data_IF_490814937548
#
_entry.id   IF_490814937548
#
_cell.length_a   1.000
_cell.length_b   1.000
_cell.length_c   1.000
_cell.angle_alpha   90.00
_cell.angle_beta   90.00
_cell.angle_gamma   90.00
#
_symmetry.space_group_name_H-M   'P 1'
#
loop_
_entity.id
_entity.type
_entity.pdbx_description
1 polymer ?
#
# COMPACT_ATOMS: atom_id res chain seq x y z
N UNK A 1 3.06 -5.08 -15.79
CA UNK A 1 3.90 -5.42 -14.93
C UNK A 1 5.19 -5.43 -14.23
N UNK A 2 5.02 -4.31 -13.46
CA UNK A 2 5.91 -3.67 -12.65
C UNK A 2 6.27 -3.69 -11.12
N UNK A 3 4.77 -5.01 -10.68
CA UNK A 3 4.37 -4.08 -9.01
C UNK A 3 5.11 -5.35 -8.44
N UNK A 4 5.71 -6.22 -8.61
CA UNK A 4 6.29 -7.36 -8.20
C UNK A 4 7.48 -7.17 -7.34
N UNK A 5 8.59 -6.14 -8.19
CA UNK A 5 9.83 -5.73 -7.61
C UNK A 5 9.38 -5.15 -6.32
N UNK A 6 8.94 -4.18 -6.48
CA UNK A 6 8.92 -2.95 -5.54
C UNK A 6 8.25 -3.41 -4.08
N UNK A 7 7.59 -4.55 -4.07
CA UNK A 7 6.45 -5.02 -2.80
C UNK A 7 7.79 -5.91 -1.98
N UNK A 8 8.18 -6.52 -2.91
CA UNK A 8 9.60 -7.79 -2.62
C UNK A 8 10.99 -6.39 -1.49
N UNK A 9 10.97 -5.38 -2.65
CA UNK A 9 11.96 -4.39 -1.87
C UNK A 9 11.64 -4.09 -0.58
N UNK A 10 10.05 -3.38 -0.47
CA UNK A 10 9.98 -2.54 0.71
C UNK A 10 9.93 -3.93 2.39
N UNK A 11 9.10 -4.67 1.60
CA UNK A 11 9.42 -5.58 2.86
C UNK A 11 10.90 -6.20 3.46
N UNK A 12 11.40 -6.22 2.59
CA UNK A 12 12.87 -6.40 3.36
C UNK A 12 13.57 -5.49 3.61
N UNK A 13 13.13 -3.89 3.21
CA UNK A 13 13.57 -2.82 4.12
C UNK A 13 12.85 -2.64 5.11
N UNK A 14 11.32 -2.97 5.49
CA UNK A 14 10.53 -2.95 6.71
C UNK A 14 11.29 -4.13 7.83
N UNK A 15 11.75 -5.42 7.30
CA UNK A 15 12.02 -6.46 7.89
C UNK A 15 13.84 -5.97 8.49
N UNK A 16 14.37 -4.93 8.28
CA UNK A 16 15.71 -4.56 7.85
C UNK A 16 15.88 -3.39 8.64
N UNK A 17 14.71 -2.62 9.29
CA UNK A 17 14.16 -1.72 10.13
C UNK A 17 13.37 -1.93 11.32
N UNK A 18 13.23 -2.97 11.43
CA UNK A 18 12.50 -3.55 12.83
C UNK A 18 10.76 -2.50 12.51
N UNK A 19 10.57 -1.76 11.12
CA UNK A 19 8.96 -1.52 11.30
C UNK A 19 7.73 -2.17 11.21
N UNK A 20 6.97 -1.90 11.60
CA UNK A 20 5.38 -2.35 11.87
C UNK A 20 4.79 -2.57 10.85
N UNK A 21 4.41 -4.06 10.45
CA UNK A 21 3.85 -4.78 9.20
C UNK A 21 1.96 -3.63 8.96
N UNK A 22 2.09 -2.62 10.26
CA UNK A 22 1.22 -1.76 10.01
C UNK A 22 1.46 -0.67 10.75
N UNK A 23 1.76 0.66 9.67
CA UNK A 23 1.60 2.27 9.89
C UNK A 23 0.38 2.71 9.34
N UNK A 24 -0.37 2.69 10.49
CA UNK A 24 -1.39 3.86 10.13
C UNK A 24 -1.21 5.17 9.54
N UNK A 25 -0.47 6.06 10.06
CA UNK A 25 0.22 7.04 8.89
C UNK A 25 0.84 6.89 7.71
N UNK A 26 1.40 5.66 7.72
CA UNK A 26 1.65 5.06 6.20
C UNK A 26 0.17 5.17 5.21
N UNK A 27 -0.49 4.26 5.59
CA UNK A 27 -1.74 4.44 4.61
C UNK A 27 -2.55 5.25 5.01
N UNK A 28 -2.60 6.52 5.80
CA UNK A 28 -3.27 7.29 5.53
C UNK A 28 -2.86 8.12 3.79
N UNK A 29 -1.52 8.44 4.41
CA UNK A 29 -0.49 9.11 3.66
C UNK A 29 -0.49 8.47 2.13
N UNK A 30 -0.81 7.17 1.97
CA UNK A 30 -1.30 5.98 0.25
C UNK A 30 -2.76 6.55 -0.12
N UNK A 31 -3.34 6.72 0.83
CA UNK A 31 -5.11 7.21 0.69
C UNK A 31 -5.06 8.05 0.18
N UNK A 32 -4.30 9.47 1.09
CA UNK A 32 -4.47 10.93 0.32
C UNK A 32 -3.96 11.07 -0.97
N UNK A 33 -2.88 10.30 -1.59
CA UNK A 33 -1.67 10.09 -2.77
C UNK A 33 -3.02 9.89 -3.76
N UNK A 34 -3.30 8.24 -3.30
CA UNK A 34 -4.62 8.01 -4.04
C UNK A 34 -5.68 8.56 -4.70
N UNK A 35 -5.72 9.62 -4.29
CA UNK A 35 -7.18 10.75 -3.73
C UNK A 35 -6.66 11.35 -4.62
N UNK A 36 -5.73 11.78 -4.43
CA UNK A 36 -4.98 13.28 -5.75
C UNK A 36 -4.57 12.30 -6.87
N UNK A 37 -4.23 11.61 -7.08
CA UNK A 37 -3.95 11.14 -8.07
C UNK A 37 -5.14 10.76 -9.26
N UNK A 38 -6.34 10.14 -8.68
CA UNK A 38 -7.69 10.04 -9.00
C UNK A 38 -8.18 11.40 -10.13
N UNK A 39 -8.17 12.59 -9.27
CA UNK A 39 -8.25 13.42 -9.13
C UNK A 39 -7.50 13.75 -10.76
N UNK A 40 -5.98 14.00 -10.86
CA UNK A 40 -5.08 14.23 -11.74
C UNK A 40 -5.26 13.60 -13.08
N UNK A 41 -5.85 11.82 -13.10
CA UNK A 41 -6.14 11.60 -14.07
C UNK A 41 -7.63 11.07 -14.59
N UNK A 42 -8.44 12.39 -13.92
CA UNK A 42 -9.94 12.21 -14.18
C UNK A 42 -10.79 10.77 -13.72
N UNK A 43 -10.24 10.13 -12.95
CA UNK A 43 -11.14 8.71 -12.46
C UNK A 43 -11.11 8.64 -10.83
N UNK A 44 -12.87 8.26 -10.89
CA UNK A 44 -13.46 7.84 -9.88
C UNK A 44 -12.89 7.79 -8.66
N UNK A 45 -12.55 8.92 -7.93
CA UNK A 45 -11.72 9.26 -6.64
C UNK A 45 -12.19 7.81 -5.29
N UNK A 46 -13.13 7.74 -5.25
CA UNK A 46 -14.05 6.35 -4.58
C UNK A 46 -13.61 5.05 -5.12
N UNK A 47 -13.77 5.44 -6.35
CA UNK A 47 -13.10 3.95 -6.88
C UNK A 47 -12.05 3.54 -6.69
N UNK A 48 -10.69 4.34 -7.07
CA UNK A 48 -9.43 4.13 -6.23
C UNK A 48 -8.87 3.87 -5.07
N UNK A 49 -9.63 4.49 -4.28
CA UNK A 49 -9.62 4.35 -2.93
C UNK A 49 -9.85 3.15 -2.35
N UNK A 50 -11.21 2.40 -3.13
CA UNK A 50 -11.50 1.26 -2.62
C UNK A 50 -10.08 -0.01 -3.26
N UNK A 51 -9.94 0.35 -4.55
CA UNK A 51 -9.01 -0.49 -4.70
C UNK A 51 -7.66 -0.75 -3.70
N UNK A 52 -7.33 0.30 -3.42
CA UNK A 52 -6.05 0.58 -2.51
C UNK A 52 -6.31 0.11 -0.87
N UNK A 53 -7.44 0.00 -0.92
CA UNK A 53 -8.14 -0.51 0.95
C UNK A 53 -7.35 -2.03 0.52
N UNK A 54 -8.43 -2.69 -0.26
CA UNK A 54 -7.81 -4.00 -1.02
C UNK A 54 -6.55 -4.24 -1.16
N UNK A 55 -5.64 -3.27 -1.66
CA UNK A 55 -4.05 -3.86 -1.37
C UNK A 55 -3.07 -3.52 -0.33
N UNK A 56 -3.87 -3.21 0.83
CA UNK A 56 -3.38 -2.74 1.96
C UNK A 56 -3.21 -4.30 2.65
N UNK A 57 -4.95 -4.05 2.93
CA UNK A 57 -5.46 -5.42 3.70
C UNK A 57 -4.21 -6.47 2.45
N UNK A 58 -4.54 -6.95 1.28
CA UNK A 58 -3.42 -8.01 1.02
C UNK A 58 -2.32 -7.98 1.38
N UNK A 59 -1.58 -6.99 1.28
CA UNK A 59 -0.27 -6.83 2.18
C UNK A 59 -0.53 -6.85 3.72
N UNK A 60 -0.86 -6.96 4.41
CA UNK A 60 -1.33 -7.60 5.80
C UNK A 60 -1.63 -8.72 5.88
N UNK A 61 -2.03 -9.76 4.83
CA UNK A 61 -2.56 -11.12 4.89
C UNK A 61 -0.96 -11.39 4.49
N UNK A 62 -0.39 -11.61 3.75
CA UNK A 62 1.04 -12.04 2.98
C UNK A 62 2.30 -11.75 4.40
N UNK A 63 2.30 -10.31 4.90
CA UNK A 63 3.02 -9.99 5.60
C UNK A 63 3.01 -10.76 7.32
N UNK A 64 1.88 -11.59 7.28
CA UNK A 64 1.57 -12.15 8.31
C UNK A 64 1.61 -13.96 8.15
N UNK A 65 1.63 -14.55 6.87
CA UNK A 65 2.05 -15.62 6.91
C UNK A 65 3.42 -15.50 6.80
N UNK A 66 4.16 -15.05 6.09
CA UNK A 66 5.97 -14.56 6.03
C UNK A 66 6.58 -14.38 7.18
N UNK A 67 6.00 -14.45 8.64
CA UNK A 67 6.09 -14.22 9.70
C UNK A 67 6.73 -15.51 10.74
#
# INVERSE_FOLDING_TARGET
ARRTYVADTVAAVKEERDLPTTDEGQEERVMERAGENAERFDVDANLVKAIFRLLIELNKVEQRESR
#
